data_IF_082119456936
#
_entry.id   IF_082119456936
#
_cell.length_a   1.000
_cell.length_b   1.000
_cell.length_c   1.000
_cell.angle_alpha   90.00
_cell.angle_beta   90.00
_cell.angle_gamma   90.00
#
_symmetry.space_group_name_H-M   'P 1'
#
loop_
_entity.id
_entity.type
_entity.pdbx_description
1 polymer ?
#
# COMPACT_ATOMS: atom_id res chain seq x y z
N UNK A 1 22.40 -34.32 3.00
CA UNK A 1 22.34 -33.57 4.59
C UNK A 1 21.08 -33.84 4.98
N UNK A 2 20.45 -33.14 6.19
CA UNK A 2 19.32 -32.97 6.92
C UNK A 2 18.71 -31.46 6.67
N UNK A 3 17.70 -31.28 6.03
CA UNK A 3 17.17 -29.89 5.69
C UNK A 3 16.87 -29.61 7.31
N UNK A 4 17.16 -28.46 7.94
CA UNK A 4 16.57 -27.55 9.50
C UNK A 4 17.11 -26.28 9.19
N UNK A 5 16.28 -25.91 10.20
CA UNK A 5 16.29 -24.18 10.12
C UNK A 5 15.88 -23.81 11.26
N UNK A 6 15.40 -22.86 12.24
CA UNK A 6 15.80 -22.25 13.49
C UNK A 6 13.81 -21.79 13.13
N UNK A 7 13.52 -21.91 14.43
CA UNK A 7 12.06 -21.37 14.74
C UNK A 7 12.32 -19.86 15.17
N UNK A 8 11.95 -19.04 13.94
CA UNK A 8 12.25 -17.84 14.28
C UNK A 8 10.92 -17.22 15.07
N UNK A 9 11.36 -15.77 16.01
CA UNK A 9 10.42 -15.28 16.27
C UNK A 9 10.33 -14.06 15.22
N UNK A 10 8.73 -13.23 15.50
CA UNK A 10 8.92 -12.24 14.10
C UNK A 10 9.75 -11.23 14.58
N UNK A 11 10.36 -10.88 15.58
CA UNK A 11 11.72 -10.25 15.50
C UNK A 11 12.77 -10.20 15.25
N UNK A 12 12.75 -11.95 15.17
CA UNK A 12 13.81 -12.44 14.39
C UNK A 12 14.28 -12.55 13.17
N UNK A 13 12.68 -12.94 12.49
CA UNK A 13 12.44 -12.93 11.25
C UNK A 13 12.22 -11.56 10.37
N UNK A 14 11.51 -10.18 11.31
CA UNK A 14 12.12 -9.50 10.49
C UNK A 14 13.33 -8.87 10.46
N UNK A 15 14.41 -9.28 11.17
CA UNK A 15 15.96 -8.94 10.77
C UNK A 15 16.23 -9.62 10.26
N UNK A 16 16.05 -10.98 9.62
CA UNK A 16 16.56 -12.14 9.03
C UNK A 16 17.96 -11.53 7.90
N UNK A 17 18.80 -11.91 7.93
CA UNK A 17 19.85 -11.33 6.62
C UNK A 17 18.78 -11.16 5.44
N UNK A 18 18.19 -12.58 5.08
CA UNK A 18 17.63 -12.64 3.56
C UNK A 18 16.38 -11.78 3.61
N UNK A 19 15.60 -11.76 4.89
CA UNK A 19 14.24 -10.59 4.36
C UNK A 19 15.11 -8.81 4.30
N UNK A 20 16.41 -8.59 5.14
CA UNK A 20 16.53 -7.69 4.90
C UNK A 20 17.87 -7.18 2.87
N UNK A 21 18.11 -8.42 2.66
CA UNK A 21 18.73 -8.80 1.35
C UNK A 21 17.44 -8.58 0.11
N UNK A 22 16.46 -8.95 0.52
CA UNK A 22 15.18 -8.95 -0.63
C UNK A 22 14.39 -7.93 -0.43
N UNK A 23 14.46 -6.81 0.44
CA UNK A 23 13.34 -5.70 1.02
C UNK A 23 12.18 -6.21 1.03
N UNK A 24 11.98 -7.55 2.22
CA UNK A 24 10.85 -8.09 1.66
C UNK A 24 9.86 -7.06 3.23
N UNK A 25 10.47 -6.09 4.11
CA UNK A 25 10.24 -5.00 4.88
C UNK A 25 10.33 -3.84 4.29
N UNK A 26 9.78 -2.69 3.77
CA UNK A 26 9.78 -1.48 3.48
C UNK A 26 9.14 -0.63 4.32
N UNK A 27 9.73 1.23 4.49
CA UNK A 27 9.59 2.07 5.09
C UNK A 27 8.45 2.92 4.40
N UNK A 28 7.24 3.13 4.93
CA UNK A 28 6.30 4.08 4.30
C UNK A 28 5.86 4.90 5.61
N UNK A 29 5.84 6.06 4.84
CA UNK A 29 5.50 7.67 5.80
C UNK A 29 3.97 7.53 5.50
N UNK A 30 3.30 7.20 6.67
CA UNK A 30 1.89 7.35 6.52
C UNK A 30 1.62 8.70 7.06
N UNK A 31 0.34 9.40 6.45
CA UNK A 31 -0.04 11.10 7.11
C UNK A 31 -0.48 10.86 8.63
N UNK A 32 -1.11 10.10 8.89
CA UNK A 32 -1.46 9.89 10.54
C UNK A 32 -1.03 8.91 11.03
N UNK A 33 -0.18 8.05 10.64
CA UNK A 33 0.65 7.38 11.56
C UNK A 33 1.65 7.30 11.79
N UNK A 34 2.88 8.40 10.93
CA UNK A 34 4.12 8.28 10.44
C UNK A 34 4.63 7.50 10.28
N UNK A 35 5.95 6.98 10.30
CA UNK A 35 6.59 6.32 9.62
C UNK A 35 6.29 4.14 10.22
N UNK A 36 5.96 3.42 9.10
CA UNK A 36 5.17 2.36 9.38
C UNK A 36 6.33 1.75 8.18
N UNK A 37 6.71 0.26 9.29
CA UNK A 37 7.50 -0.81 8.55
C UNK A 37 6.60 -2.11 7.79
N UNK A 38 6.34 -2.06 6.94
CA UNK A 38 5.32 -3.30 5.92
C UNK A 38 5.83 -3.85 5.33
N UNK A 39 4.94 -5.38 5.19
CA UNK A 39 5.95 -6.31 4.44
C UNK A 39 5.15 -6.45 3.25
N UNK A 40 6.46 -6.21 2.31
CA UNK A 40 6.22 -6.06 0.73
C UNK A 40 5.97 -7.71 -0.16
N UNK A 41 5.34 -6.83 -1.53
CA UNK A 41 5.23 -8.27 -2.19
C UNK A 41 6.75 -9.10 -2.55
N UNK A 42 6.53 -10.36 -1.72
CA UNK A 42 7.23 -11.17 -1.98
C UNK A 42 7.99 -11.94 -3.08
N UNK A 43 6.88 -11.44 -4.65
CA UNK A 43 7.69 -11.84 -5.67
C UNK A 43 8.28 -10.85 -6.28
N UNK A 44 9.84 -10.91 -7.03
CA UNK A 44 10.30 -10.22 -6.88
C UNK A 44 10.24 -10.11 -8.85
N UNK A 45 9.59 -9.41 -9.60
CA UNK A 45 9.73 -9.29 -10.93
C UNK A 45 10.56 -8.07 -11.88
N UNK A 46 11.60 -9.00 -12.57
CA UNK A 46 12.59 -7.97 -13.39
C UNK A 46 11.63 -6.91 -14.23
N UNK A 47 11.07 -7.46 -14.49
CA UNK A 47 10.12 -6.31 -16.24
C UNK A 47 8.85 -5.47 -15.63
N UNK A 48 8.29 -5.86 -14.13
CA UNK A 48 7.30 -4.85 -13.92
C UNK A 48 7.46 -5.73 -12.41
N UNK A 49 8.40 -4.55 -11.73
CA UNK A 49 8.25 -4.44 -10.37
C UNK A 49 6.62 -3.92 -9.85
N UNK A 50 6.56 -4.94 -8.61
CA UNK A 50 5.35 -4.70 -8.18
C UNK A 50 6.02 -4.09 -6.40
N UNK A 51 5.03 -3.96 -5.62
CA UNK A 51 5.08 -3.50 -4.33
C UNK A 51 4.46 -2.45 -4.00
N UNK A 52 4.57 -1.67 -2.54
CA UNK A 52 3.82 -0.84 -1.71
C UNK A 52 4.37 0.28 -2.75
N UNK A 53 3.41 1.30 -2.89
CA UNK A 53 3.90 2.57 -3.84
C UNK A 53 3.78 4.19 -2.86
N UNK A 54 3.00 3.37 -2.07
CA UNK A 54 2.61 4.65 -0.68
C UNK A 54 2.09 4.02 0.26
N UNK A 55 1.18 4.87 1.57
CA UNK A 55 0.47 4.84 1.89
C UNK A 55 -0.41 4.49 1.97
N UNK A 56 -1.89 3.64 2.52
CA UNK A 56 -3.15 3.74 2.45
C UNK A 56 -3.51 5.07 2.01
N UNK A 57 -4.88 5.05 0.91
CA UNK A 57 -5.24 6.13 0.95
C UNK A 57 -6.71 6.53 1.97
N UNK A 58 -7.16 7.60 2.15
CA UNK A 58 -7.61 7.73 3.32
C UNK A 58 -8.94 7.69 2.44
N UNK A 59 -10.02 7.72 3.09
CA UNK A 59 -11.13 7.24 2.97
C UNK A 59 -11.81 8.87 2.25
N UNK A 60 -12.36 7.98 0.93
CA UNK A 60 -12.66 9.11 -0.50
C UNK A 60 -11.77 9.81 -0.65
N UNK A 61 -10.05 9.83 -0.48
CA UNK A 61 -9.24 10.68 -1.08
C UNK A 61 -8.67 10.84 -2.94
N UNK A 62 -9.34 9.82 -3.61
CA UNK A 62 -9.50 9.82 -4.79
C UNK A 62 -10.62 9.74 -5.44
N UNK A 63 -11.76 10.17 -4.37
CA UNK A 63 -13.03 10.41 -5.10
C UNK A 63 -13.10 11.05 -6.37
N UNK A 64 -12.74 12.19 -6.43
CA UNK A 64 -13.11 13.42 -7.90
C UNK A 64 -12.58 12.68 -8.77
N UNK A 65 -11.29 12.26 -8.00
CA UNK A 65 -9.79 11.68 -9.01
C UNK A 65 -10.66 10.64 -10.35
N UNK A 66 -11.68 9.69 -9.82
CA UNK A 66 -11.86 8.70 -9.99
C UNK A 66 -13.20 8.99 -10.94
N UNK A 67 -14.16 9.91 -10.67
CA UNK A 67 -15.51 10.42 -11.30
C UNK A 67 -15.21 11.46 -12.65
N UNK A 68 -13.91 12.20 -12.38
CA UNK A 68 -13.78 13.03 -13.27
C UNK A 68 -12.87 12.16 -14.65
N UNK A 69 -11.80 11.14 -14.29
CA UNK A 69 -10.93 10.49 -15.03
C UNK A 69 -12.00 9.46 -15.41
N UNK A 70 -12.08 8.62 -14.70
CA UNK A 70 -13.05 7.06 -15.25
C UNK A 70 -14.33 7.50 -16.18
N UNK A 71 -15.33 8.46 -15.47
CA UNK A 71 -16.77 8.52 -15.63
C UNK A 71 -16.72 9.69 -16.53
N UNK A 72 -15.60 10.42 -16.60
CA UNK A 72 -16.34 11.88 -17.38
C UNK A 72 -17.08 12.92 -16.36
N UNK A 73 -16.98 12.84 -15.18
CA UNK A 73 -18.04 13.15 -14.22
C UNK A 73 -17.68 15.13 -14.36
N UNK A 74 -18.72 16.01 -14.57
CA UNK A 74 -18.32 17.37 -14.71
C UNK A 74 -18.35 17.76 -13.03
N UNK A 75 -18.06 18.78 -12.65
CA UNK A 75 -17.64 19.34 -11.45
C UNK A 75 -18.91 19.51 -10.71
N UNK A 76 -20.37 20.08 -11.64
CA UNK A 76 -21.59 20.29 -11.14
C UNK A 76 -21.73 18.84 -10.74
N UNK A 77 -22.05 17.72 -11.54
CA UNK A 77 -22.52 16.43 -11.15
C UNK A 77 -21.82 16.04 -9.73
N UNK A 78 -20.69 15.73 -9.65
CA UNK A 78 -19.64 15.70 -8.33
C UNK A 78 -20.23 17.07 -7.18
N UNK A 79 -20.80 17.65 -7.48
CA UNK A 79 -21.44 18.82 -6.24
C UNK A 79 -22.67 18.47 -5.92
N UNK A 80 -23.84 17.92 -7.23
CA UNK A 80 -24.80 17.52 -6.85
C UNK A 80 -24.80 16.12 -6.21
N UNK A 81 -23.67 15.25 -6.21
CA UNK A 81 -23.79 13.96 -5.81
C UNK A 81 -23.56 14.33 -4.19
N UNK A 82 -22.50 15.02 -3.85
CA UNK A 82 -22.09 15.75 -2.67
C UNK A 82 -23.26 16.32 -1.88
N UNK A 83 -24.33 17.41 -2.49
CA UNK A 83 -25.33 17.79 -2.06
C UNK A 83 -26.49 16.52 -1.51
N UNK A 84 -26.58 15.37 -2.39
CA UNK A 84 -27.08 14.04 -2.35
C UNK A 84 -26.71 13.15 -1.54
N UNK A 85 -25.93 13.49 -0.23
CA UNK A 85 -25.02 12.45 0.74
C UNK A 85 -24.80 11.51 -0.12
N UNK A 86 -24.39 11.13 -1.21
CA UNK A 86 -23.81 9.94 -1.84
C UNK A 86 -22.34 9.76 -2.03
N UNK A 87 -22.07 11.05 -2.07
CA UNK A 87 -20.09 11.02 -1.33
C UNK A 87 -19.90 11.38 -0.19
N UNK A 88 -18.92 11.03 0.41
CA UNK A 88 -18.07 11.34 1.46
C UNK A 88 -17.95 12.59 1.56
#
# INVERSE_FOLDING_TARGET
GIPCGPLNTIAEAAEHPQVRAREMLVEVDHPVAGKLRLADTPIKLSRTPGGIKGPAPAIGEHTDEVLRELLSASDAEIARLRELEVLL
#
